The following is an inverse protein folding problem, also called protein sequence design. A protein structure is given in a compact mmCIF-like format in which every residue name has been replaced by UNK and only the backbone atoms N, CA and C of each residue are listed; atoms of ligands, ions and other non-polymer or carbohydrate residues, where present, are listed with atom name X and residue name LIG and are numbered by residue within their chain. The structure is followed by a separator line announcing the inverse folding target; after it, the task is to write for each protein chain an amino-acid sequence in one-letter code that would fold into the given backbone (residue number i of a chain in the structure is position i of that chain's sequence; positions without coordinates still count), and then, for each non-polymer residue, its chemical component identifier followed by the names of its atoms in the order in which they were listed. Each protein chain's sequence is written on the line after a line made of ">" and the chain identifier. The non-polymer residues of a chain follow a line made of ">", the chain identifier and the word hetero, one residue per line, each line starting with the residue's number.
data_IF_906854680517
#
_entry.id   IF_906854680517
#
_cell.length_a   1.000
_cell.length_b   1.000
_cell.length_c   1.000
_cell.angle_alpha   90.00
_cell.angle_beta   90.00
_cell.angle_gamma   90.00
#
_symmetry.space_group_name_H-M   'P 1'
#
loop_
_entity.id
_entity.type
_entity.pdbx_description
1 polymer ?
#
# COMPACT_ATOMS: atom_id res chain seq x y z
N UNK A 1 4.54 4.13 -22.61
CA UNK A 1 4.55 6.19 -22.18
C UNK A 1 4.44 5.88 -20.86
N UNK A 2 4.55 6.67 -20.30
CA UNK A 2 4.75 7.53 -19.10
C UNK A 2 4.18 6.77 -17.89
N UNK A 3 2.70 6.57 -18.16
CA UNK A 3 1.65 6.19 -17.11
C UNK A 3 1.87 4.38 -16.73
N UNK A 4 2.20 3.82 -17.72
CA UNK A 4 2.75 2.30 -17.36
C UNK A 4 4.65 2.73 -16.66
N UNK A 5 4.98 3.36 -16.91
CA UNK A 5 6.00 2.99 -15.83
C UNK A 5 5.50 3.67 -14.88
N UNK A 6 4.75 4.27 -14.54
CA UNK A 6 4.59 4.81 -12.98
C UNK A 6 3.51 3.85 -12.23
N UNK A 7 2.76 2.98 -13.42
CA UNK A 7 2.10 1.89 -12.84
C UNK A 7 2.69 1.06 -12.53
N UNK A 8 4.29 0.87 -13.12
CA UNK A 8 5.03 -0.68 -12.48
C UNK A 8 5.76 -0.20 -11.46
N UNK A 9 6.19 1.31 -11.40
CA UNK A 9 7.05 1.54 -9.60
C UNK A 9 5.53 1.75 -8.64
N UNK A 10 4.98 2.03 -9.00
CA UNK A 10 3.67 1.59 -7.75
C UNK A 10 3.63 0.13 -7.65
N UNK A 11 3.79 -0.70 -9.06
CA UNK A 11 3.43 -2.28 -8.26
C UNK A 11 4.96 -2.80 -7.28
N UNK A 12 6.38 -2.20 -7.81
CA UNK A 12 7.00 -2.70 -7.12
C UNK A 12 7.18 -1.98 -5.92
N UNK A 13 6.84 -1.10 -5.46
CA UNK A 13 6.39 -0.61 -4.04
C UNK A 13 5.45 -1.69 -3.24
N UNK A 14 4.35 -2.17 -3.44
CA UNK A 14 3.80 -2.98 -3.19
C UNK A 14 4.52 -3.99 -3.19
N UNK A 15 5.09 -5.09 -3.84
CA UNK A 15 5.66 -5.96 -4.18
C UNK A 15 7.19 -5.93 -2.61
N UNK A 16 7.82 -4.68 -2.14
CA UNK A 16 8.71 -4.38 -1.71
C UNK A 16 8.19 -4.63 -0.24
N UNK A 17 6.63 -3.49 0.15
CA UNK A 17 5.94 -3.78 1.06
C UNK A 17 5.30 -5.16 1.70
N UNK A 18 5.03 -5.83 0.98
CA UNK A 18 4.45 -7.56 1.05
C UNK A 18 5.96 -7.68 1.43
N UNK A 19 7.22 -7.93 0.67
CA UNK A 19 8.24 -8.24 1.43
C UNK A 19 8.62 -7.81 2.94
N UNK A 20 8.81 -6.80 2.91
CA UNK A 20 8.74 -6.18 4.36
C UNK A 20 7.89 -6.79 5.26
N UNK A 21 6.77 -6.56 5.42
CA UNK A 21 5.54 -7.29 6.30
C UNK A 21 5.93 -8.26 6.65
N UNK A 22 6.09 -9.66 5.23
CA UNK A 22 6.66 -11.08 5.79
C UNK A 22 7.55 -11.49 6.88
N UNK A 23 8.57 -10.56 6.56
CA UNK A 23 9.96 -10.37 7.63
C UNK A 23 10.05 -9.78 8.59
N UNK A 24 9.59 -8.93 9.12
CA UNK A 24 9.81 -7.74 10.25
C UNK A 24 8.80 -8.45 11.10
N UNK A 25 9.01 -7.90 12.55
CA UNK A 25 8.73 -8.54 14.17
C UNK A 25 7.41 -7.80 13.96
N UNK A 26 6.07 -8.90 14.63
CA UNK A 26 4.84 -8.34 14.49
C UNK A 26 4.89 -7.49 15.63
N UNK A 27 5.48 -7.66 16.64
CA UNK A 27 5.62 -6.17 18.19
C UNK A 27 7.13 -5.48 16.96
N UNK A 28 6.56 -4.10 17.54
CA UNK A 28 7.55 -3.00 16.78
C UNK A 28 8.08 -2.13 17.85
N UNK A 29 9.09 -1.55 17.66
CA UNK A 29 9.88 -0.79 18.99
C UNK A 29 8.44 0.33 19.04
N UNK A 30 8.51 0.64 20.06
CA UNK A 30 7.96 1.66 20.58
C UNK A 30 8.45 3.21 20.79
N UNK A 31 7.83 4.44 20.72
CA UNK A 31 8.30 5.55 20.79
C UNK A 31 8.83 5.71 21.83
N UNK A 32 9.18 6.54 22.84
CA UNK A 32 9.91 7.22 24.33
C UNK A 32 8.88 6.85 25.16
N UNK A 33 7.62 6.90 24.97
CA UNK A 33 6.52 8.09 25.81
C UNK A 33 5.55 6.34 25.63
N UNK A 34 6.10 4.70 24.54
CA UNK A 34 5.12 3.91 24.74
C UNK A 34 4.34 3.66 23.61
N UNK A 35 4.01 4.93 22.67
CA UNK A 35 2.81 4.97 21.93
C UNK A 35 3.96 4.29 20.96
N UNK A 36 2.78 3.81 19.40
CA UNK A 36 3.40 3.54 18.35
C UNK A 36 2.44 2.34 18.05
N UNK A 37 2.31 1.92 15.93
CA UNK A 37 1.72 0.61 15.96
C UNK A 37 2.53 -0.13 15.67
N UNK A 38 1.87 -1.49 15.91
CA UNK A 38 2.10 -2.67 15.78
C UNK A 38 2.46 -3.03 14.34
N UNK A 39 2.48 -3.82 13.74
CA UNK A 39 3.26 -4.27 12.11
C UNK A 39 1.63 -4.68 11.79
N UNK A 40 0.69 -5.25 12.56
CA UNK A 40 -0.56 -5.30 11.47
C UNK A 40 -1.76 -3.91 11.70
N UNK A 41 -1.35 -3.44 12.76
CA UNK A 41 -2.08 -1.73 12.36
C UNK A 41 -1.49 -1.11 11.39
N UNK A 42 0.23 -0.95 11.25
CA UNK A 42 0.75 -0.53 10.33
C UNK A 42 -0.32 -0.60 8.90
N UNK A 43 0.00 -2.29 8.60
CA UNK A 43 -1.00 -2.81 7.24
C UNK A 43 -2.19 -2.41 7.17
N UNK A 44 -2.91 -2.88 8.03
CA UNK A 44 -4.38 -2.25 7.97
C UNK A 44 -4.40 -0.77 7.46
N UNK A 45 -3.83 -0.24 8.08
CA UNK A 45 -3.87 1.43 7.49
C UNK A 45 -3.12 1.08 5.93
N UNK A 46 -2.48 1.16 5.73
CA UNK A 46 -1.80 1.00 4.51
C UNK A 46 -2.78 0.76 3.61
N UNK A 47 -3.64 -0.41 4.09
CA UNK A 47 -4.39 -1.00 3.25
C UNK A 47 -5.97 -0.48 3.03
N UNK A 48 -6.00 0.08 4.26
CA UNK A 48 -7.62 1.19 4.73
C UNK A 48 -7.13 2.44 3.57
N UNK A 49 -6.20 3.30 3.51
CA UNK A 49 -6.04 3.88 2.99
C UNK A 49 -6.04 3.54 1.75
N UNK A 50 -5.32 2.62 1.07
CA UNK A 50 -5.31 2.43 -0.49
C UNK A 50 -6.80 1.88 -1.22
N UNK A 51 -7.52 1.25 -0.45
CA UNK A 51 -8.97 0.82 -0.45
C UNK A 51 -10.08 2.36 -0.65
N UNK A 52 -9.56 3.54 0.06
CA UNK A 52 -10.41 4.35 0.07
C UNK A 52 -9.92 5.16 -0.93
N UNK A 53 -8.58 5.24 -1.71
CA UNK A 53 -8.13 5.94 -3.01
C UNK A 53 -9.09 5.00 -4.23
N UNK A 54 -9.39 3.48 -3.90
CA UNK A 54 -9.30 3.11 -4.96
C UNK A 54 -11.13 3.07 -5.57
N UNK A 55 -11.86 3.36 -4.77
CA UNK A 55 -13.26 4.39 -4.48
C UNK A 55 -13.33 5.25 -5.44
N UNK A 56 -12.00 5.97 -5.92
CA UNK A 56 -12.54 6.95 -6.73
C UNK A 56 -11.94 6.57 -8.16
N UNK A 57 -11.86 5.28 -8.61
CA UNK A 57 -11.87 4.94 -9.49
C UNK A 57 -13.28 4.01 -9.89
N UNK A 58 -13.60 3.90 -9.14
CA UNK A 58 -14.84 3.05 -8.75
C UNK A 58 -15.02 1.51 -8.48
N UNK A 59 -13.58 1.07 -7.86
CA UNK A 59 -13.25 -0.10 -7.42
C UNK A 59 -13.82 -0.08 -5.83
N UNK A 60 -14.39 -1.25 -5.62
CA UNK A 60 -14.99 -1.56 -4.32
C UNK A 60 -14.49 -3.00 -3.95
N UNK A 61 -14.05 -2.68 -2.62
CA UNK A 61 -13.60 -4.09 -2.27
C UNK A 61 -14.69 -4.29 -1.00
N UNK A 62 -14.66 -5.93 -0.82
CA UNK A 62 -15.75 -6.24 0.29
C UNK A 62 -14.50 -5.79 1.86
N UNK A 63 -15.59 -6.32 2.55
CA UNK A 63 -15.14 -5.46 4.03
C UNK A 63 -14.54 -6.83 4.31
N UNK A 64 -13.12 -6.75 4.64
CA UNK A 64 -12.23 -8.12 5.21
C UNK A 64 -11.43 -8.58 3.88
N UNK A 65 -12.10 -8.46 2.92
CA UNK A 65 -11.21 -9.25 1.97
C UNK A 65 -9.88 -8.77 2.01
N UNK A 66 -9.15 -7.82 2.35
CA UNK A 66 -7.63 -7.66 2.02
C UNK A 66 -7.45 -8.33 2.86
N UNK A 67 -8.14 -8.51 4.09
CA UNK A 67 -7.00 -9.13 4.90
C UNK A 67 -6.49 -10.49 4.69
N UNK A 68 -6.80 -11.12 3.55
CA UNK A 68 -6.54 -12.43 3.10
C UNK A 68 -5.12 -11.90 2.04
N UNK A 69 -4.23 -12.77 1.77
CA UNK A 69 -3.14 -12.38 0.62
C UNK A 69 -3.61 -12.45 -0.87
N UNK A 70 -5.10 -13.59 -0.58
CA UNK A 70 -5.79 -13.25 -2.24
C UNK A 70 -6.63 -11.95 -2.22
N UNK A 71 -7.57 -11.89 -1.59
CA UNK A 71 -8.55 -10.80 -1.57
C UNK A 71 -7.33 -9.40 -1.71
N UNK A 72 -6.56 -8.93 -1.31
CA UNK A 72 -5.47 -8.23 -1.22
C UNK A 72 -4.76 -8.16 -2.84
N UNK A 73 -4.52 -9.52 -3.45
CA UNK A 73 -4.01 -9.44 -4.59
C UNK A 73 -5.05 -9.21 -5.56
N UNK A 74 -6.41 -9.55 -5.61
CA UNK A 74 -7.76 -9.71 -6.01
C UNK A 74 -7.83 -7.95 -6.29
N UNK A 75 -8.16 -7.04 -4.97
CA UNK A 75 -7.76 -5.78 -4.97
C UNK A 75 -7.31 -4.83 -6.13
N UNK A 76 -5.51 -5.21 -5.74
CA UNK A 76 -4.39 -4.66 -6.63
C UNK A 76 -4.31 -5.03 -7.87
N UNK A 77 -5.13 -5.78 -8.17
CA UNK A 77 -5.47 -6.18 -9.71
C UNK A 77 -6.45 -5.57 -10.66
N UNK A 78 -7.67 -5.59 -9.71
CA UNK A 78 -8.59 -4.39 -9.90
C UNK A 78 -8.27 -3.20 -9.93
N UNK A 79 -7.33 -1.98 -8.75
CA UNK A 79 -7.02 -1.33 -9.07
C UNK A 79 -6.13 -0.80 -10.35
N UNK A 80 -5.36 -2.08 -10.77
CA UNK A 80 -4.27 -1.74 -11.95
C UNK A 80 -5.40 -1.70 -13.12
N UNK A 81 -5.97 -2.44 -13.31
CA UNK A 81 -7.05 -2.47 -14.25
C UNK A 81 -7.84 -0.94 -14.54
N UNK A 82 -8.32 -0.63 -13.20
CA UNK A 82 -9.35 0.12 -13.34
C UNK A 82 -8.48 1.82 -13.62
N UNK A 83 -7.02 2.00 -13.43
CA UNK A 83 -6.14 2.94 -13.96
C UNK A 83 -5.98 2.56 -15.36
N UNK A 84 -5.61 1.65 -15.57
CA UNK A 84 -5.53 1.46 -17.18
C UNK A 84 -6.92 1.92 -18.03
N UNK A 85 -8.06 1.50 -17.62
CA UNK A 85 -9.30 2.12 -18.10
C UNK A 85 -9.45 3.68 -17.75
N UNK A 86 -9.28 4.35 -16.85
CA UNK A 86 -9.22 5.77 -16.61
C UNK A 86 -8.25 6.47 -17.53
N UNK A 87 -7.19 5.85 -17.79
CA UNK A 87 -6.45 7.02 -18.54
C UNK A 87 -6.84 6.44 -20.14
N UNK A 88 -7.13 5.43 -20.85
CA UNK A 88 -7.54 5.21 -21.57
C UNK A 88 -8.89 6.24 -22.22
N UNK A 89 -9.47 6.17 -21.23
CA UNK A 89 -10.79 7.33 -21.22
C UNK A 89 -10.52 8.82 -21.03
N UNK A 90 -9.64 8.86 -20.47
CA UNK A 90 -8.88 10.53 -20.24
C UNK A 90 -9.55 10.64 -19.03
N UNK A 91 -9.99 9.51 -18.00
CA UNK A 91 -10.39 10.52 -17.12
C UNK A 91 -9.93 10.56 -15.44
N UNK A 92 -10.24 11.52 -14.95
CA UNK A 92 -9.44 11.32 -13.52
C UNK A 92 -9.83 10.70 -12.24
N UNK A 93 -9.28 10.35 -11.55
CA UNK A 93 -9.99 9.83 -10.06
C UNK A 93 -10.29 10.43 -9.27
N UNK A 94 -12.06 11.06 -9.31
CA UNK A 94 -12.47 11.70 -8.46
C UNK A 94 -12.12 13.12 -9.52
N UNK A 95 -11.30 13.90 -8.32
CA UNK A 95 -10.81 15.43 -8.52
C UNK A 95 -9.08 15.34 -8.64
N UNK A 96 -8.59 13.93 -8.74
CA UNK A 96 -7.25 13.47 -8.86
C UNK A 96 -6.49 13.38 -10.21
N UNK A 97 -5.06 13.77 -11.09
CA UNK A 97 -4.93 12.93 -11.92
C UNK A 97 -4.40 11.40 -11.67
N UNK A 98 -4.61 10.53 -12.74
CA UNK A 98 -4.09 9.46 -12.41
C UNK A 98 -2.68 9.31 -11.74
N UNK A 99 -1.81 10.36 -12.03
CA UNK A 99 -0.33 10.23 -12.11
C UNK A 99 0.03 10.36 -10.39
N UNK A 100 -0.83 11.34 -10.12
CA UNK A 100 -1.00 11.72 -8.40
C UNK A 100 -1.64 10.78 -7.66
N UNK A 101 -2.44 10.02 -7.98
CA UNK A 101 -2.96 8.81 -6.99
C UNK A 101 -2.00 7.78 -7.48
N UNK A 102 -1.20 7.20 -8.42
CA UNK A 102 -0.14 6.12 -8.39
C UNK A 102 1.07 6.54 -7.41
N UNK A 103 1.25 7.90 -7.38
CA UNK A 103 2.49 8.10 -6.42
C UNK A 103 2.03 8.47 -5.36
N UNK A 104 0.78 9.05 -5.22
CA UNK A 104 0.43 8.83 -3.71
C UNK A 104 0.74 7.43 -3.07
N UNK A 105 -0.15 6.56 -4.21
CA UNK A 105 -0.16 4.74 -3.18
C UNK A 105 1.40 4.23 -3.64
N UNK A 106 1.99 4.60 -4.27
CA UNK A 106 4.14 4.14 -4.55
C UNK A 106 4.59 4.83 -2.67
N UNK A 107 4.22 6.09 -2.75
CA UNK A 107 5.02 6.99 -1.61
C UNK A 107 4.60 5.83 -0.16
N UNK A 108 3.12 6.28 -0.15
CA UNK A 108 2.37 5.69 1.65
C UNK A 108 2.48 4.44 1.67
N UNK A 109 2.92 3.61 0.66
CA UNK A 109 3.31 2.00 0.78
C UNK A 109 4.85 1.84 1.09
N UNK A 110 5.53 3.17 0.26
CA UNK A 110 6.98 2.81 1.03
C UNK A 110 7.61 3.72 2.08
N UNK A 111 6.72 4.20 2.31
CA UNK A 111 6.57 5.38 3.77
C UNK A 111 6.38 4.34 4.76
N UNK A 112 5.63 3.78 4.83
CA UNK A 112 5.08 2.32 5.56
C UNK A 112 5.99 0.89 5.50
N UNK A 113 6.81 0.76 4.35
CA UNK A 113 7.11 0.04 4.60
C UNK A 113 8.81 0.05 5.41
N UNK A 114 9.19 1.24 5.17
CA UNK A 114 10.66 2.12 5.67
C UNK A 114 10.25 2.29 7.54
N UNK A 115 8.93 2.28 7.75
CA UNK A 115 8.42 2.79 9.11
C UNK A 115 8.34 1.39 9.93
N UNK A 116 8.00 0.02 9.28
CA UNK A 116 8.21 -0.96 9.78
C UNK A 116 9.56 -1.83 10.00
N UNK A 117 10.44 -1.24 8.58
CA UNK A 117 11.94 -1.70 8.82
C UNK A 117 12.68 -1.13 9.95
N UNK A 118 12.54 0.37 10.47
CA UNK A 118 12.98 1.26 10.97
C UNK A 118 12.62 0.81 12.43
N UNK A 119 11.60 -0.17 12.66
CA UNK A 119 10.86 -0.30 14.51
C UNK A 119 10.88 -1.83 14.25
N UNK A 120 11.28 -2.80 13.33
CA UNK A 120 11.69 -4.01 13.46
C UNK A 120 12.40 -4.33 14.85
N UNK A 121 12.23 -5.36 15.20
CA UNK A 121 12.95 -5.86 16.82
C UNK A 121 13.77 -7.33 16.03
N UNK A 122 13.96 -8.03 15.37
CA UNK A 122 14.73 -8.71 14.97
C UNK A 122 16.32 -8.06 14.31
N UNK A 123 16.16 -6.95 14.36
CA UNK A 123 17.68 -6.46 13.96
C UNK A 123 18.54 -5.88 15.58
N UNK A 124 17.76 -6.04 16.63
CA UNK A 124 17.99 -5.38 17.54
C UNK A 124 18.32 -6.91 18.30
N UNK A 125 17.93 -8.29 18.11
CA UNK A 125 18.42 -9.22 18.88
C UNK A 125 20.08 -10.03 18.39
N UNK A 126 20.51 -9.13 17.54
CA UNK A 126 21.83 -9.43 16.94
C UNK A 126 22.98 -8.59 17.37
N UNK A 127 22.86 -7.19 18.05
CA UNK A 127 23.71 -6.79 18.51
C UNK A 127 24.54 -6.84 20.11
#
# INVERSE_FOLDING_TARGET
>A
EESERERTLMQACWAFFDDVRSRVSAEMQKGPRGGGRDRDQIVRHTIGTEQDWAKGLGVLTPEGAMLTNEGLRAHRDAYCEAIRRFHSEGKMARTWPLRYLMRHTAYHTLDHAWEMEDKDLTTAKGA
#
